data_IF_486888442585
#
_entry.id   IF_486888442585
#
_cell.length_a   1.000
_cell.length_b   1.000
_cell.length_c   1.000
_cell.angle_alpha   90.00
_cell.angle_beta   90.00
_cell.angle_gamma   90.00
#
_symmetry.space_group_name_H-M   'P 1'
#
loop_
_entity.id
_entity.type
_entity.pdbx_description
1 polymer ?
#
# COMPACT_ATOMS: atom_id res chain seq x y z
N UNK A 1 18.30 -27.70 2.45
CA UNK A 1 18.18 -26.07 2.63
C UNK A 1 17.40 -25.83 4.54
N UNK A 2 18.76 -25.35 5.30
CA UNK A 2 18.26 -25.05 6.72
C UNK A 2 17.33 -24.15 6.98
N UNK A 3 16.86 -24.11 7.77
CA UNK A 3 15.36 -23.77 8.23
C UNK A 3 15.79 -22.91 9.32
N UNK A 4 16.48 -21.86 8.67
CA UNK A 4 17.55 -20.78 10.07
C UNK A 4 16.03 -19.71 10.76
N UNK A 5 16.63 -20.27 11.98
CA UNK A 5 15.63 -19.18 12.92
C UNK A 5 16.21 -17.62 12.31
N UNK A 6 15.51 -16.56 12.48
CA UNK A 6 15.69 -15.30 12.48
C UNK A 6 16.19 -14.85 14.02
N UNK A 7 16.33 -15.78 14.69
CA UNK A 7 17.35 -15.50 16.09
C UNK A 7 18.45 -16.30 15.88
N UNK A 8 19.04 -16.83 15.15
CA UNK A 8 20.48 -16.59 14.85
C UNK A 8 21.04 -15.80 13.99
N UNK A 9 20.06 -14.94 12.97
CA UNK A 9 20.52 -14.11 12.14
C UNK A 9 21.29 -12.99 13.16
N UNK A 10 20.74 -12.43 13.90
CA UNK A 10 20.83 -11.63 15.15
C UNK A 10 22.29 -11.27 15.82
N UNK A 11 23.04 -12.68 15.79
CA UNK A 11 24.45 -12.93 16.10
C UNK A 11 25.41 -12.22 16.03
N UNK A 12 25.27 -11.77 14.23
CA UNK A 12 26.27 -11.01 13.73
C UNK A 12 25.72 -9.47 13.57
N UNK A 13 24.63 -9.20 14.13
CA UNK A 13 24.25 -7.97 14.53
C UNK A 13 23.91 -7.05 15.75
N UNK A 14 24.38 -7.67 16.47
CA UNK A 14 24.40 -8.10 17.98
C UNK A 14 24.99 -6.44 17.93
N UNK A 15 25.51 -5.37 17.56
CA UNK A 15 25.88 -4.31 17.66
C UNK A 15 24.61 -3.32 17.92
N UNK A 16 23.60 -3.40 16.74
CA UNK A 16 22.64 -3.12 16.41
C UNK A 16 21.68 -3.32 17.91
N UNK A 17 21.52 -4.10 18.67
CA UNK A 17 20.75 -4.92 19.77
C UNK A 17 21.76 -3.98 20.90
N UNK A 18 22.78 -3.09 21.06
CA UNK A 18 23.67 -2.66 22.35
C UNK A 18 22.48 -1.35 22.85
N UNK A 19 21.81 -0.93 21.85
CA UNK A 19 21.41 0.54 22.56
C UNK A 19 19.76 0.58 22.83
N UNK A 20 19.80 -1.12 23.19
CA UNK A 20 17.64 -1.73 23.22
C UNK A 20 18.29 -2.37 24.87
N UNK A 21 17.03 -2.09 25.55
CA UNK A 21 17.21 -3.06 27.06
C UNK A 21 16.34 -4.33 26.61
N UNK A 22 16.36 -5.13 27.65
CA UNK A 22 15.94 -6.36 27.30
C UNK A 22 14.04 -6.61 27.09
N UNK A 23 13.59 -5.34 27.48
CA UNK A 23 12.35 -5.52 27.27
C UNK A 23 11.91 -5.17 25.68
N UNK A 24 12.72 -4.11 25.67
CA UNK A 24 12.38 -3.37 23.68
C UNK A 24 12.98 -5.11 22.48
N UNK A 25 13.98 -5.91 23.29
CA UNK A 25 14.60 -7.13 22.45
C UNK A 25 13.43 -7.48 21.90
N UNK A 26 12.42 -7.83 23.52
CA UNK A 26 11.31 -8.83 23.01
C UNK A 26 10.49 -8.34 21.80
N UNK A 27 10.13 -6.65 22.29
CA UNK A 27 9.27 -6.57 21.15
C UNK A 27 10.07 -7.20 19.74
N UNK A 28 11.30 -6.53 19.75
CA UNK A 28 11.70 -6.56 18.14
C UNK A 28 11.98 -8.20 17.44
N UNK A 29 11.76 -8.93 18.87
CA UNK A 29 12.15 -10.34 18.30
C UNK A 29 10.56 -10.81 17.77
N UNK A 30 9.96 -10.27 18.58
CA UNK A 30 8.35 -10.60 18.02
C UNK A 30 7.83 -10.30 16.24
N UNK A 31 8.12 -8.99 16.45
CA UNK A 31 8.13 -8.04 14.97
C UNK A 31 9.15 -9.35 14.18
N UNK A 32 10.50 -9.28 13.89
CA UNK A 32 10.87 -10.16 13.03
C UNK A 32 10.09 -11.52 12.66
N UNK A 33 9.72 -12.45 14.05
CA UNK A 33 9.02 -13.37 13.62
C UNK A 33 7.73 -12.91 13.37
N UNK A 34 6.99 -12.36 13.28
CA UNK A 34 5.99 -11.60 12.32
C UNK A 34 6.06 -11.50 11.14
N UNK A 35 7.12 -11.24 10.74
CA UNK A 35 7.83 -10.47 9.30
C UNK A 35 7.64 -11.69 8.43
N UNK A 36 8.74 -12.47 8.86
CA UNK A 36 9.08 -13.95 8.74
C UNK A 36 7.62 -14.21 8.12
N UNK A 37 6.77 -14.07 8.34
CA UNK A 37 5.37 -15.19 7.96
C UNK A 37 4.90 -14.24 6.87
N UNK A 38 5.51 -13.46 6.87
CA UNK A 38 4.96 -12.61 5.03
C UNK A 38 5.66 -13.08 4.04
N UNK A 39 6.90 -13.89 3.86
CA UNK A 39 7.69 -14.32 2.65
C UNK A 39 7.20 -15.47 3.23
N UNK A 40 7.45 -15.91 1.19
CA UNK A 40 6.60 -17.34 0.93
C UNK A 40 7.76 -18.45 1.60
N UNK A 41 9.09 -18.05 1.98
CA UNK A 41 10.02 -19.29 2.35
C UNK A 41 9.94 -18.86 3.42
N UNK A 42 9.35 -18.27 4.45
CA UNK A 42 8.85 -18.25 6.06
C UNK A 42 10.48 -17.69 6.69
N UNK A 43 11.54 -17.19 6.43
CA UNK A 43 12.80 -16.99 5.95
C UNK A 43 12.92 -15.49 6.04
N UNK A 44 14.26 -15.14 5.85
CA UNK A 44 14.44 -13.35 6.43
C UNK A 44 15.58 -13.54 5.87
N UNK A 45 16.23 -12.45 4.86
CA UNK A 45 17.51 -12.74 3.73
C UNK A 45 17.99 -12.04 5.17
N UNK A 46 19.99 -11.80 5.20
CA UNK A 46 20.28 -11.17 5.99
C UNK A 46 20.49 -9.68 5.75
N UNK A 47 20.17 -9.45 4.37
CA UNK A 47 20.36 -7.65 3.73
C UNK A 47 19.25 -7.26 4.04
N UNK A 48 18.06 -7.55 4.19
CA UNK A 48 16.80 -7.04 4.97
C UNK A 48 16.89 -6.77 6.27
N UNK A 49 17.10 -7.76 7.07
CA UNK A 49 17.05 -7.47 8.57
C UNK A 49 18.21 -6.51 8.36
N UNK A 50 19.72 -6.27 8.07
CA UNK A 50 20.58 -5.12 8.00
C UNK A 50 20.22 -4.17 7.68
N UNK A 51 19.60 -4.05 6.63
CA UNK A 51 18.83 -2.76 5.58
C UNK A 51 17.54 -1.74 6.60
N UNK A 52 17.02 -3.07 7.38
CA UNK A 52 15.83 -1.97 8.26
C UNK A 52 16.49 -2.05 9.22
N UNK A 53 17.73 -2.51 10.25
CA UNK A 53 18.03 -2.05 11.39
C UNK A 53 19.23 -0.68 11.29
N UNK A 54 19.55 -0.98 9.97
CA UNK A 54 20.11 0.36 9.41
C UNK A 54 19.49 1.45 9.49
N UNK A 55 18.47 1.63 8.91
CA UNK A 55 17.41 2.51 8.48
C UNK A 55 16.63 3.17 10.09
N UNK A 56 16.64 2.20 11.16
CA UNK A 56 16.77 2.41 12.86
C UNK A 56 17.18 3.04 13.34
N UNK A 57 18.42 3.01 13.03
CA UNK A 57 19.71 4.15 13.71
C UNK A 57 19.12 5.54 13.43
N UNK A 58 18.32 5.94 12.08
CA UNK A 58 17.89 7.39 12.42
C UNK A 58 16.76 7.79 13.18
N UNK A 59 16.60 7.05 13.76
CA UNK A 59 15.69 7.07 15.09
C UNK A 59 16.10 7.11 16.79
N UNK A 60 14.88 7.19 17.57
CA UNK A 60 15.32 7.08 18.86
C UNK A 60 14.62 5.56 19.29
N UNK A 61 15.56 4.72 20.17
CA UNK A 61 15.29 3.37 20.39
C UNK A 61 13.63 3.40 20.90
N UNK A 62 12.86 4.58 21.52
CA UNK A 62 11.61 4.49 22.05
C UNK A 62 10.58 4.90 20.51
N UNK A 63 11.23 5.52 19.89
CA UNK A 63 10.50 5.57 18.46
C UNK A 63 10.32 4.39 17.46
N UNK A 64 11.27 4.00 17.63
CA UNK A 64 11.57 2.23 16.80
C UNK A 64 10.53 1.46 17.55
N UNK A 65 10.82 1.35 18.93
CA UNK A 65 9.41 0.27 19.35
C UNK A 65 8.36 0.47 19.51
N UNK A 66 8.23 1.80 19.65
CA UNK A 66 6.74 2.21 19.51
C UNK A 66 6.18 2.07 18.01
N UNK A 67 7.18 1.90 16.98
CA UNK A 67 6.68 1.89 15.72
C UNK A 67 6.79 0.23 15.64
N UNK A 68 7.52 -0.45 15.94
CA UNK A 68 7.30 -2.12 15.93
C UNK A 68 5.70 -2.38 16.43
N UNK A 69 5.48 -2.05 17.87
CA UNK A 69 4.06 -2.21 18.51
C UNK A 69 2.89 -1.87 17.67
N UNK A 70 3.27 -0.42 17.26
CA UNK A 70 1.92 -0.50 16.36
C UNK A 70 1.99 -1.32 15.09
N UNK A 71 2.87 -2.07 14.71
CA UNK A 71 2.86 -2.65 13.41
C UNK A 71 1.87 -4.07 14.10
N UNK A 72 2.63 -4.65 15.25
CA UNK A 72 2.39 -6.16 16.14
C UNK A 72 0.84 -5.92 16.25
N UNK A 73 0.72 -4.94 16.98
CA UNK A 73 -0.73 -4.53 17.58
C UNK A 73 -2.24 -4.73 16.62
N UNK A 74 -1.81 -4.32 15.55
CA UNK A 74 -3.01 -3.63 14.53
C UNK A 74 -3.08 -5.20 13.75
N UNK A 75 -4.04 -5.80 13.81
CA UNK A 75 -4.80 -7.07 12.85
C UNK A 75 -4.47 -7.19 11.42
N UNK A 76 -4.25 -5.73 11.10
CA UNK A 76 -4.30 -5.71 9.64
C UNK A 76 -2.86 -5.76 9.24
N UNK A 77 -2.20 -5.51 10.13
CA UNK A 77 -0.68 -5.38 9.78
C UNK A 77 -0.21 -6.30 9.82
N UNK A 78 -0.85 -8.04 10.07
CA UNK A 78 0.08 -8.86 10.95
C UNK A 78 0.48 -9.62 9.05
N UNK A 79 0.22 -9.00 7.98
CA UNK A 79 0.38 -9.77 6.80
C UNK A 79 1.35 -8.98 5.70
N UNK A 80 2.00 -7.70 6.67
CA UNK A 80 2.44 -6.42 6.13
C UNK A 80 3.76 -6.25 6.45
N UNK A 81 4.85 -6.34 5.30
CA UNK A 81 6.15 -6.26 5.39
C UNK A 81 7.10 -5.44 5.98
N UNK A 82 8.16 -5.52 6.14
CA UNK A 82 9.19 -3.94 6.50
C UNK A 82 8.93 -2.80 6.17
N UNK A 83 8.93 -2.89 5.28
CA UNK A 83 8.20 -1.61 3.98
C UNK A 83 6.94 -0.83 4.97
N UNK A 84 5.91 -1.25 5.39
CA UNK A 84 5.11 -0.69 6.29
C UNK A 84 5.78 -0.06 7.44
N UNK A 85 6.21 -0.35 8.22
CA UNK A 85 6.87 0.27 9.36
C UNK A 85 8.33 0.81 9.31
N UNK A 86 8.58 1.05 7.92
CA UNK A 86 9.48 2.49 7.55
C UNK A 86 8.27 3.52 7.45
N UNK A 87 7.09 3.41 7.18
CA UNK A 87 6.15 4.07 6.78
C UNK A 87 5.61 4.94 7.96
N UNK A 88 5.34 4.06 8.58
CA UNK A 88 4.98 4.22 10.53
C UNK A 88 6.36 5.09 11.51
N UNK A 89 7.72 4.73 11.25
CA UNK A 89 8.14 5.48 11.35
C UNK A 89 8.91 6.70 11.29
N UNK A 90 8.52 6.81 9.54
CA UNK A 90 8.66 8.06 8.60
C UNK A 90 7.33 8.94 9.48
N UNK A 91 6.21 8.67 9.82
CA UNK A 91 4.68 9.44 10.13
C UNK A 91 5.27 9.80 11.87
N UNK A 92 5.90 8.40 12.62
CA UNK A 92 6.16 9.19 13.73
C UNK A 92 7.61 10.45 13.79
N UNK A 93 8.34 10.60 12.94
CA UNK A 93 9.59 11.19 12.85
C UNK A 93 8.75 12.98 12.14
N UNK A 94 8.11 12.90 11.78
CA UNK A 94 7.29 13.95 10.77
C UNK A 94 6.31 14.46 12.13
N UNK A 95 5.88 13.97 13.10
CA UNK A 95 4.79 14.26 13.99
C UNK A 95 5.39 14.28 15.40
N UNK A 96 6.83 14.18 15.71
CA UNK A 96 7.45 14.76 16.59
C UNK A 96 7.90 16.58 16.43
N UNK A 97 7.44 17.05 17.16
CA UNK A 97 7.00 18.24 17.44
C UNK A 97 8.63 18.78 17.36
N UNK A 98 9.35 19.19 16.16
CA UNK A 98 9.91 20.52 15.95
C UNK A 98 9.67 21.77 16.26
N UNK A 99 9.74 22.28 16.98
CA UNK A 99 9.79 23.57 17.75
C UNK A 99 8.86 24.52 16.95
N UNK A 100 7.18 24.63 17.21
CA UNK A 100 6.76 25.39 16.62
C UNK A 100 5.85 24.60 15.38
N UNK A 101 4.64 24.85 15.86
CA UNK A 101 3.37 23.97 15.19
C UNK A 101 3.43 24.42 13.69
N UNK A 102 3.12 23.41 13.00
CA UNK A 102 2.75 23.04 11.83
C UNK A 102 2.21 21.85 10.99
N UNK A 103 1.20 21.58 11.20
CA UNK A 103 0.69 20.77 10.57
C UNK A 103 0.81 20.34 9.39
N UNK A 104 1.88 19.30 8.71
CA UNK A 104 2.59 18.93 7.99
C UNK A 104 1.13 18.88 6.90
N UNK A 105 0.75 19.88 5.74
CA UNK A 105 0.11 19.32 4.70
C UNK A 105 0.65 18.19 4.15
N UNK A 106 0.44 17.41 3.97
CA UNK A 106 0.47 16.38 2.56
C UNK A 106 0.23 16.82 1.66
N UNK A 107 1.92 17.45 0.99
CA UNK A 107 1.57 17.22 -0.36
C UNK A 107 0.34 16.55 -1.35
N UNK A 108 -0.34 16.15 -2.08
CA UNK A 108 -1.00 15.70 -2.85
C UNK A 108 0.09 15.08 -3.43
N UNK A 109 0.21 13.59 -3.66
CA UNK A 109 1.09 13.13 -4.49
C UNK A 109 1.48 13.85 -5.73
N UNK A 110 2.21 14.27 -6.48
CA UNK A 110 1.57 14.50 -7.74
C UNK A 110 1.35 13.69 -9.29
N UNK A 111 1.80 12.53 -8.42
CA UNK A 111 1.10 11.21 -9.43
C UNK A 111 -0.70 11.33 -9.27
N UNK A 112 -1.05 11.38 -8.39
CA UNK A 112 -2.66 11.90 -8.31
C UNK A 112 -3.39 12.61 -8.89
N UNK A 113 -2.27 14.05 -9.91
CA UNK A 113 -3.06 14.92 -9.73
C UNK A 113 -3.92 14.89 -11.35
N UNK A 114 -4.09 14.09 -11.85
CA UNK A 114 -4.61 14.25 -13.04
C UNK A 114 -6.01 15.02 -13.00
N UNK A 115 -6.07 16.16 -13.62
CA UNK A 115 -7.41 17.15 -13.37
C UNK A 115 -7.87 16.20 -14.39
N UNK A 116 -9.70 15.41 -13.08
CA UNK A 116 -10.75 15.17 -14.07
C UNK A 116 -11.22 16.05 -14.83
N UNK A 117 -10.73 16.20 -16.50
CA UNK A 117 -11.66 17.25 -16.94
C UNK A 117 -12.94 16.87 -17.03
N UNK A 118 -13.87 17.45 -16.66
CA UNK A 118 -15.50 17.70 -16.10
C UNK A 118 -16.05 17.84 -17.45
N UNK A 119 -15.67 16.83 -18.63
CA UNK A 119 -16.79 16.94 -19.73
C UNK A 119 -17.84 16.84 -19.64
N UNK A 120 -18.22 17.87 -20.56
CA UNK A 120 -19.68 18.39 -20.46
C UNK A 120 -20.38 17.57 -21.21
N UNK A 121 -21.86 17.21 -20.90
CA UNK A 121 -22.38 16.07 -21.65
C UNK A 121 -22.45 15.72 -23.18
N UNK A 122 -22.27 17.17 -23.85
CA UNK A 122 -21.76 17.71 -25.05
C UNK A 122 -20.90 16.91 -25.62
N UNK A 123 -19.46 17.52 -24.93
CA UNK A 123 -18.52 16.72 -24.88
C UNK A 123 -18.01 15.10 -24.81
N UNK A 124 -18.79 15.01 -23.87
CA UNK A 124 -19.04 13.27 -23.64
C UNK A 124 -19.95 12.26 -24.65
N UNK A 125 -20.31 13.45 -25.26
CA UNK A 125 -21.55 12.35 -26.40
C UNK A 125 -20.60 12.66 -27.50
N UNK A 126 -19.78 13.95 -27.82
CA UNK A 126 -18.83 13.95 -29.11
C UNK A 126 -17.80 12.80 -29.05
N UNK A 127 -16.94 12.50 -28.23
CA UNK A 127 -16.32 11.64 -27.78
C UNK A 127 -16.57 10.37 -28.08
N UNK A 128 -17.57 9.76 -27.88
CA UNK A 128 -18.05 8.98 -28.08
C UNK A 128 -18.53 8.37 -29.41
N UNK A 129 -19.72 9.76 -29.97
CA UNK A 129 -19.59 9.82 -31.82
C UNK A 129 -18.31 9.32 -32.06
N UNK A 130 -16.85 9.45 -31.80
CA UNK A 130 -15.36 9.30 -33.02
C UNK A 130 -15.06 8.03 -32.42
N UNK A 131 -15.26 7.27 -30.90
CA UNK A 131 -15.13 5.74 -31.21
C UNK A 131 -15.95 5.01 -31.62
N UNK A 132 -17.03 5.24 -31.53
CA UNK A 132 -18.08 4.14 -32.58
C UNK A 132 -17.77 4.46 -33.48
N UNK A 133 -17.20 5.52 -34.57
CA UNK A 133 -16.99 5.75 -36.06
C UNK A 133 -15.65 5.17 -36.25
N UNK A 134 -14.38 4.92 -35.28
CA UNK A 134 -13.12 4.66 -35.62
C UNK A 134 -13.28 2.75 -35.33
N UNK A 135 -14.70 2.24 -34.47
CA UNK A 135 -14.74 0.95 -34.52
C UNK A 135 -15.62 0.06 -35.81
N UNK A 136 -16.76 1.32 -36.34
CA UNK A 136 -17.04 0.72 -37.42
C UNK A 136 -16.76 0.88 -38.67
N UNK A 137 -15.58 1.49 -38.77
CA UNK A 137 -14.20 1.95 -39.74
C UNK A 137 -13.29 0.37 -40.15
N UNK A 138 -13.32 -0.57 -38.37
CA UNK A 138 -12.05 -1.50 -38.56
C UNK A 138 -12.84 -2.81 -38.83
N UNK A 139 -14.42 -3.00 -38.52
CA UNK A 139 -14.82 -4.53 -37.95
C UNK A 139 -16.26 -4.30 -39.07
N UNK A 140 -16.43 -3.96 -39.72
CA UNK A 140 -17.15 -3.64 -40.83
C UNK A 140 -18.89 -4.65 -40.06
N UNK A 141 -19.85 -4.04 -39.85
CA UNK A 141 -21.10 -4.91 -39.52
C UNK A 141 -22.01 -3.82 -38.96
N UNK A 142 -23.01 -3.16 -39.36
CA UNK A 142 -24.39 -2.40 -38.55
C UNK A 142 -24.95 -3.68 -37.51
N UNK A 143 -25.41 -4.24 -37.86
CA UNK A 143 -26.12 -5.88 -37.33
C UNK A 143 -25.68 -5.71 -35.71
N UNK A 144 -24.69 -6.34 -35.72
CA UNK A 144 -23.81 -6.77 -34.24
C UNK A 144 -23.82 -5.81 -33.51
N UNK A 145 -23.21 -4.67 -34.12
CA UNK A 145 -23.16 -3.25 -33.26
C UNK A 145 -24.35 -2.83 -32.43
N UNK A 146 -25.66 -2.79 -33.30
CA UNK A 146 -26.81 -1.91 -32.69
C UNK A 146 -27.70 -3.60 -31.98
N UNK A 147 -27.42 -4.95 -32.65
CA UNK A 147 -27.77 -5.77 -31.41
C UNK A 147 -27.28 -5.79 -30.30
N UNK A 148 -26.07 -4.98 -30.16
CA UNK A 148 -25.06 -5.30 -28.56
C UNK A 148 -25.82 -4.32 -27.96
N UNK A 149 -25.88 -2.91 -28.51
CA UNK A 149 -26.69 -1.70 -28.13
C UNK A 149 -27.82 -2.03 -27.74
N UNK A 150 -28.74 -2.63 -28.03
CA UNK A 150 -29.80 -2.60 -27.86
C UNK A 150 -30.43 -4.00 -26.43
N UNK A 151 -29.10 -4.17 -26.54
CA UNK A 151 -29.05 -5.59 -25.45
C UNK A 151 -28.55 -4.74 -24.04
N UNK A 152 -27.57 -3.47 -24.31
CA UNK A 152 -27.03 -3.03 -23.21
C UNK A 152 -27.95 -2.04 -22.45
N UNK A 153 -28.97 -1.06 -23.13
CA UNK A 153 -29.88 -0.68 -22.99
C UNK A 153 -31.08 -1.39 -22.24
N UNK A 154 -31.33 -2.61 -22.94
CA UNK A 154 -32.78 -3.30 -22.05
C UNK A 154 -32.26 -3.82 -20.83
N UNK A 155 -30.75 -4.10 -20.96
CA UNK A 155 -30.09 -4.92 -19.37
C UNK A 155 -30.09 -3.58 -18.66
N UNK A 156 -30.61 -2.69 -19.02
CA UNK A 156 -29.78 -1.36 -17.80
C UNK A 156 -31.36 -0.46 -17.56
N UNK A 157 -32.18 -0.69 -18.55
CA UNK A 157 -33.74 -0.98 -17.92
C UNK A 157 -34.02 -1.52 -16.86
N UNK A 158 -33.98 -2.57 -17.50
CA UNK A 158 -34.20 -4.19 -16.15
C UNK A 158 -33.67 -3.84 -14.69
N UNK A 159 -32.55 -3.17 -14.70
CA UNK A 159 -31.63 -2.83 -13.49
C UNK A 159 -32.46 -1.88 -12.74
N UNK A 160 -32.87 -0.49 -13.75
CA UNK A 160 -33.72 0.35 -13.24
C UNK A 160 -35.05 -0.02 -12.39
N UNK A 161 -35.97 -0.47 -13.11
CA UNK A 161 -37.15 -1.34 -12.57
C UNK A 161 -37.01 -2.20 -10.91
N UNK A 162 -35.84 -2.62 -11.27
CA UNK A 162 -35.36 -3.46 -10.32
C UNK A 162 -34.90 -2.69 -8.81
N UNK A 163 -34.38 -1.56 -9.14
CA UNK A 163 -34.40 -0.61 -8.45
C UNK A 163 -35.39 0.07 -7.69
N UNK A 164 -36.22 0.11 -8.36
CA UNK A 164 -37.82 1.15 -8.19
C UNK A 164 -38.77 0.54 -7.00
N UNK A 165 -38.92 -0.43 -6.86
CA UNK A 165 -39.29 -1.59 -5.44
C UNK A 165 -39.12 -1.76 -4.47
#
# INVERSE_FOLDING_TARGET
MSSVNPLEYLGEHKEFLQRYNSGQLKVIFRYWEQVRWTRKAGTLAENVVRAEVNYWNNFEPGEVIKALEIHLNTPAYKMLRENYTRGILRNIKSAAPSSAGTQVKTSKNKFHNYQQRDYTKEELECAGKNTVNKYFESHGGLDEAEARAKKFLEDRNKRLESKAV
#
